data_IF_758045095445
#
_entry.id   IF_758045095445
#
_cell.length_a   1.000
_cell.length_b   1.000
_cell.length_c   1.000
_cell.angle_alpha   90.00
_cell.angle_beta   90.00
_cell.angle_gamma   90.00
#
_symmetry.space_group_name_H-M   'P 1'
#
loop_
_entity.id
_entity.type
_entity.pdbx_description
1 polymer ?
#
# COMPACT_ATOMS: atom_id res chain seq x y z
N UNK A 1 -60.05 -42.60 30.93
CA UNK A 1 -59.64 -42.97 32.10
C UNK A 1 -58.62 -43.35 31.87
N UNK A 2 -57.51 -42.34 32.86
CA UNK A 2 -56.35 -43.28 32.97
C UNK A 2 -55.73 -41.86 34.00
N UNK A 3 -55.33 -42.57 34.93
CA UNK A 3 -54.88 -41.85 36.36
C UNK A 3 -53.74 -40.81 36.40
N UNK A 4 -53.46 -40.30 37.34
CA UNK A 4 -52.42 -39.01 37.35
C UNK A 4 -51.63 -39.92 38.55
N UNK A 5 -50.49 -39.94 38.70
CA UNK A 5 -49.61 -39.59 39.94
C UNK A 5 -48.06 -39.37 39.34
N UNK A 6 -47.50 -38.26 39.60
CA UNK A 6 -46.15 -37.91 40.09
C UNK A 6 -45.60 -36.57 40.58
N UNK A 7 -46.05 -36.60 42.21
CA UNK A 7 -45.46 -35.63 42.74
C UNK A 7 -44.13 -36.09 43.58
N UNK A 8 -43.06 -36.03 43.92
CA UNK A 8 -42.07 -35.35 44.66
C UNK A 8 -40.43 -35.45 44.53
N UNK A 9 -39.73 -34.34 44.99
CA UNK A 9 -38.05 -34.88 45.29
C UNK A 9 -37.06 -35.18 44.09
N UNK A 10 -36.76 -34.02 43.50
CA UNK A 10 -35.55 -33.84 43.45
C UNK A 10 -34.71 -33.16 44.61
N UNK A 11 -33.87 -33.49 45.19
CA UNK A 11 -33.04 -33.30 46.00
C UNK A 11 -31.68 -32.35 45.69
N UNK A 12 -31.12 -31.05 45.29
CA UNK A 12 -30.20 -30.22 45.14
C UNK A 12 -28.77 -31.66 45.96
N UNK A 13 -28.07 -31.21 44.37
CA UNK A 13 -26.78 -32.12 44.63
C UNK A 13 -26.17 -30.57 44.30
N UNK A 14 -25.24 -30.27 45.45
CA UNK A 14 -23.72 -28.90 45.35
C UNK A 14 -22.80 -29.85 44.53
N UNK A 15 -22.51 -28.79 43.41
CA UNK A 15 -21.31 -29.89 43.09
C UNK A 15 -19.62 -28.90 43.70
N UNK A 16 -19.64 -30.05 44.24
CA UNK A 16 -18.10 -29.95 45.29
C UNK A 16 -17.23 -29.48 44.50
N UNK A 17 -16.70 -28.16 44.64
CA UNK A 17 -15.26 -27.42 44.02
C UNK A 17 -14.10 -29.35 44.28
N UNK A 18 -13.53 -29.87 42.93
CA UNK A 18 -12.70 -30.38 42.80
C UNK A 18 -11.62 -29.43 42.61
N UNK A 19 -10.73 -29.40 43.99
CA UNK A 19 -9.71 -28.81 43.97
C UNK A 19 -8.64 -29.51 43.15
N UNK A 20 -8.35 -29.78 42.08
CA UNK A 20 -7.29 -30.77 41.92
C UNK A 20 -6.42 -29.47 41.57
N UNK A 21 -5.42 -30.25 42.58
CA UNK A 21 -3.84 -29.12 42.64
C UNK A 21 -3.35 -29.19 41.70
N UNK A 22 -3.27 -27.68 41.75
CA UNK A 22 -2.25 -27.51 40.21
C UNK A 22 -0.83 -28.21 39.89
N UNK A 23 -0.57 -28.77 39.39
CA UNK A 23 0.92 -29.78 39.45
C UNK A 23 2.23 -28.35 39.62
N UNK A 24 2.54 -28.09 40.45
CA UNK A 24 3.58 -27.01 40.30
C UNK A 24 4.68 -27.47 39.51
N UNK A 25 4.73 -28.50 38.81
CA UNK A 25 5.73 -29.02 37.72
C UNK A 25 4.99 -27.97 36.24
N UNK A 26 4.00 -28.58 36.14
CA UNK A 26 3.10 -28.22 35.05
C UNK A 26 2.82 -26.60 34.67
N UNK A 27 2.96 -26.21 35.78
CA UNK A 27 2.84 -24.76 35.95
C UNK A 27 3.96 -23.62 35.82
N UNK A 28 5.12 -24.42 36.31
CA UNK A 28 6.80 -24.43 35.69
C UNK A 28 6.99 -24.27 33.95
N UNK A 29 6.38 -25.47 33.55
CA UNK A 29 6.74 -25.39 32.07
C UNK A 29 6.00 -24.67 31.25
N UNK A 30 4.91 -24.52 31.45
CA UNK A 30 3.85 -23.31 31.16
C UNK A 30 4.61 -21.98 30.89
N UNK A 31 4.85 -21.51 31.74
CA UNK A 31 5.79 -20.35 32.00
C UNK A 31 6.86 -20.12 31.16
N UNK A 32 7.71 -21.54 31.43
CA UNK A 32 8.91 -21.41 30.59
C UNK A 32 8.10 -21.27 28.82
N UNK A 33 7.49 -22.29 28.47
CA UNK A 33 7.34 -22.17 27.16
C UNK A 33 6.51 -20.51 26.42
N UNK A 34 5.65 -19.78 27.48
CA UNK A 34 5.75 -18.31 27.35
C UNK A 34 6.67 -17.67 26.77
N UNK A 35 7.56 -17.69 27.94
CA UNK A 35 8.55 -16.70 27.67
C UNK A 35 9.70 -17.19 27.04
N UNK A 36 9.81 -18.26 26.45
CA UNK A 36 10.38 -19.00 25.24
C UNK A 36 9.67 -18.45 23.86
N UNK A 37 8.62 -18.53 23.97
CA UNK A 37 7.72 -18.20 22.63
C UNK A 37 7.65 -16.74 22.42
N UNK A 38 7.64 -15.89 23.78
CA UNK A 38 7.73 -14.43 24.06
C UNK A 38 8.73 -13.91 23.15
N UNK A 39 9.83 -14.83 23.52
CA UNK A 39 11.42 -14.25 23.15
C UNK A 39 12.04 -14.37 21.70
N UNK A 40 11.15 -15.70 21.04
CA UNK A 40 10.79 -15.72 19.62
C UNK A 40 10.09 -14.77 18.61
N UNK A 41 9.21 -14.82 19.51
CA UNK A 41 8.57 -13.67 18.72
C UNK A 41 8.95 -12.38 18.66
N UNK A 42 9.56 -11.80 19.30
CA UNK A 42 10.27 -10.88 19.41
C UNK A 42 11.80 -10.25 18.72
N UNK A 43 12.58 -11.81 18.85
CA UNK A 43 13.82 -11.97 18.01
C UNK A 43 13.04 -11.57 16.32
N UNK A 44 12.18 -12.52 15.83
CA UNK A 44 11.44 -12.61 14.72
C UNK A 44 10.79 -11.46 14.21
N UNK A 45 10.31 -10.56 14.93
CA UNK A 45 9.61 -9.61 15.33
C UNK A 45 10.86 -8.34 14.83
N UNK A 46 12.36 -8.25 15.26
CA UNK A 46 13.12 -7.79 15.23
C UNK A 46 13.92 -8.29 13.54
N UNK A 47 14.14 -9.07 13.80
CA UNK A 47 14.62 -9.89 12.22
C UNK A 47 13.97 -8.98 10.91
N UNK A 48 12.46 -9.13 10.96
CA UNK A 48 11.53 -8.66 9.86
C UNK A 48 11.95 -7.21 10.02
N UNK A 49 11.61 -6.64 11.03
CA UNK A 49 12.16 -5.03 11.27
C UNK A 49 13.65 -4.51 10.62
N UNK A 50 14.37 -5.60 10.99
CA UNK A 50 15.65 -5.61 9.75
C UNK A 50 15.72 -5.93 8.64
N UNK A 51 14.21 -6.81 8.29
CA UNK A 51 14.94 -6.74 7.03
C UNK A 51 13.83 -5.88 6.00
N UNK A 52 12.99 -5.13 6.43
CA UNK A 52 12.09 -3.96 6.12
C UNK A 52 13.01 -2.89 5.76
N UNK A 53 13.96 -2.46 6.77
CA UNK A 53 14.85 -1.41 6.74
C UNK A 53 15.40 -1.99 5.99
N UNK A 54 16.22 -2.93 5.28
CA UNK A 54 17.44 -2.78 4.54
C UNK A 54 16.72 -3.32 3.20
N UNK A 55 15.58 -3.75 3.11
CA UNK A 55 14.47 -3.06 1.58
C UNK A 55 14.08 -2.28 1.47
N UNK A 56 13.81 -1.04 2.61
CA UNK A 56 13.63 0.18 2.13
C UNK A 56 14.93 0.86 1.51
N UNK A 57 15.98 0.71 2.64
CA UNK A 57 17.21 1.61 2.13
C UNK A 57 17.57 1.17 0.85
N UNK A 58 17.56 -0.26 0.34
CA UNK A 58 18.20 -0.54 -1.10
C UNK A 58 17.34 0.02 -2.13
N UNK A 59 15.79 0.33 -1.88
CA UNK A 59 14.65 0.62 -2.49
C UNK A 59 14.70 2.19 -3.14
N UNK A 60 15.07 2.70 -2.04
CA UNK A 60 14.96 3.97 -1.81
C UNK A 60 15.73 4.84 -2.65
N UNK A 61 17.21 4.53 -2.88
CA UNK A 61 18.06 5.27 -3.83
C UNK A 61 17.11 4.81 -4.94
N UNK A 62 16.46 4.05 -5.23
CA UNK A 62 16.05 3.22 -7.21
C UNK A 62 14.86 4.38 -7.42
N UNK A 63 13.41 4.47 -6.36
CA UNK A 63 13.02 5.24 -6.45
C UNK A 63 13.35 7.13 -6.34
N UNK A 64 14.73 7.45 -5.86
CA UNK A 64 14.89 8.34 -5.84
C UNK A 64 15.55 9.09 -7.53
N UNK A 65 16.10 7.86 -7.89
CA UNK A 65 16.68 8.36 -9.36
C UNK A 65 16.17 8.29 -10.18
N UNK A 66 14.98 7.29 -10.08
CA UNK A 66 13.62 7.65 -11.30
C UNK A 66 13.18 8.79 -11.00
N UNK A 67 12.51 9.17 -9.82
CA UNK A 67 11.83 10.58 -9.77
C UNK A 67 12.72 11.72 -10.14
N UNK A 68 13.86 11.21 -10.44
CA UNK A 68 15.09 12.54 -10.66
C UNK A 68 15.03 12.59 -11.59
N UNK A 69 15.06 11.29 -12.89
CA UNK A 69 15.07 11.39 -13.94
C UNK A 69 13.82 11.56 -14.52
N UNK A 70 12.88 11.91 -14.14
CA UNK A 70 11.18 12.36 -14.63
C UNK A 70 11.58 14.01 -14.52
N UNK A 71 12.47 14.80 -13.85
CA UNK A 71 12.42 15.97 -13.59
C UNK A 71 12.96 16.96 -15.05
N UNK A 72 13.52 16.21 -16.30
CA UNK A 72 13.37 16.90 -17.51
C UNK A 72 12.85 17.19 -18.14
N UNK A 73 11.73 15.78 -18.17
CA UNK A 73 10.49 15.86 -18.92
C UNK A 73 9.43 16.46 -18.17
N UNK A 74 9.17 16.91 -17.06
CA UNK A 74 8.56 17.95 -16.36
C UNK A 74 8.58 19.14 -16.46
N UNK A 75 10.26 19.61 -16.80
CA UNK A 75 11.04 20.86 -16.88
C UNK A 75 10.33 21.54 -18.39
N UNK A 76 10.52 20.23 -19.55
CA UNK A 76 9.94 20.16 -21.10
C UNK A 76 8.15 20.48 -21.31
N UNK A 77 7.57 20.17 -19.75
CA UNK A 77 6.02 20.35 -20.36
C UNK A 77 5.68 22.03 -20.80
N UNK A 78 5.44 22.64 -21.84
CA UNK A 78 4.72 23.68 -22.08
C UNK A 78 3.97 24.04 -21.43
N UNK A 79 3.65 24.03 -20.09
CA UNK A 79 2.76 24.81 -19.56
C UNK A 79 3.11 26.02 -18.88
N UNK A 80 1.91 26.85 -18.01
CA UNK A 80 2.87 28.08 -17.06
C UNK A 80 2.81 27.68 -15.73
N UNK A 81 3.47 26.45 -15.29
CA UNK A 81 3.68 26.53 -13.58
C UNK A 81 4.53 26.71 -13.65
N UNK A 82 5.06 27.26 -12.36
CA UNK A 82 6.24 27.46 -12.08
C UNK A 82 6.61 26.43 -11.02
N UNK A 83 8.25 26.31 -10.81
CA UNK A 83 9.12 25.78 -10.06
C UNK A 83 8.30 25.00 -8.70
N UNK A 84 7.53 25.58 -8.03
CA UNK A 84 7.05 25.53 -6.88
C UNK A 84 5.77 24.64 -7.04
N UNK A 85 4.99 25.39 -8.07
CA UNK A 85 3.83 24.82 -8.13
C UNK A 85 3.96 22.79 -8.75
N UNK A 86 4.81 22.99 -10.01
CA UNK A 86 5.62 21.79 -10.55
C UNK A 86 5.84 20.81 -9.23
N UNK A 87 6.55 21.33 -8.60
CA UNK A 87 7.03 20.50 -7.34
C UNK A 87 5.79 19.96 -6.31
N UNK A 88 4.92 20.71 -6.09
CA UNK A 88 3.84 20.31 -5.75
C UNK A 88 2.81 19.15 -6.76
N UNK A 89 3.03 19.24 -7.80
CA UNK A 89 1.63 18.66 -8.60
C UNK A 89 3.24 17.23 -8.40
N UNK A 90 4.30 17.12 -8.83
CA UNK A 90 5.00 16.06 -9.00
C UNK A 90 4.89 15.17 -7.24
N UNK A 91 4.95 15.60 -5.96
CA UNK A 91 5.02 15.35 -4.92
C UNK A 91 3.65 14.42 -4.89
N UNK A 92 2.68 15.07 -5.56
CA UNK A 92 1.39 14.90 -4.81
C UNK A 92 1.06 12.87 -6.11
N UNK A 93 1.52 13.06 -7.14
CA UNK A 93 1.53 11.84 -8.27
C UNK A 93 2.73 11.22 -8.52
N UNK A 94 3.69 11.31 -7.69
CA UNK A 94 4.96 10.63 -7.98
C UNK A 94 4.92 9.03 -7.90
N UNK A 95 4.50 8.79 -6.66
CA UNK A 95 4.17 6.78 -7.54
C UNK A 95 3.12 6.62 -8.20
N UNK A 96 2.57 7.20 -8.45
CA UNK A 96 1.44 7.18 -9.77
C UNK A 96 2.03 6.80 -10.58
N UNK A 97 2.84 8.16 -10.81
CA UNK A 97 3.82 8.67 -12.34
C UNK A 97 5.06 7.64 -12.14
N UNK A 98 5.48 6.60 -11.26
CA UNK A 98 6.76 6.03 -10.69
C UNK A 98 6.43 4.38 -11.38
N UNK A 99 5.00 4.27 -11.06
CA UNK A 99 4.33 2.95 -11.18
C UNK A 99 4.36 2.45 -13.49
N UNK A 100 3.66 3.99 -13.53
CA UNK A 100 3.68 3.94 -15.25
C UNK A 100 4.94 4.06 -15.62
N UNK A 101 5.92 4.41 -15.15
CA UNK A 101 7.14 4.37 -15.80
C UNK A 101 7.49 3.00 -15.60
N UNK A 102 7.54 2.19 -14.54
CA UNK A 102 8.17 0.67 -14.25
C UNK A 102 6.90 -0.27 -14.53
N UNK A 103 5.88 0.24 -15.63
CA UNK A 103 5.04 -1.01 -16.44
C UNK A 103 5.65 -2.24 -17.06
N UNK A 104 6.78 -1.94 -18.13
CA UNK A 104 7.20 -2.96 -18.53
C UNK A 104 8.24 -3.76 -18.45
N UNK A 105 8.69 -3.41 -16.26
CA UNK A 105 9.90 -3.56 -15.63
C UNK A 105 9.12 -4.30 -14.62
N UNK A 106 7.62 -4.12 -13.94
CA UNK A 106 7.36 -5.06 -12.69
C UNK A 106 6.77 -6.09 -13.33
N UNK A 107 6.97 -7.28 -13.07
CA UNK A 107 6.53 -8.66 -13.28
C UNK A 107 6.16 -9.38 -12.17
N UNK A 108 5.90 -10.55 -12.43
CA UNK A 108 5.10 -11.32 -11.07
C UNK A 108 6.74 -11.80 -10.67
N UNK A 109 7.47 -11.76 -10.71
CA UNK A 109 8.91 -12.67 -10.39
C UNK A 109 9.36 -11.12 -9.65
N UNK A 110 9.79 -9.92 -9.97
CA UNK A 110 10.50 -8.84 -9.65
C UNK A 110 10.25 -7.72 -10.57
N UNK A 111 10.67 -6.51 -9.72
CA UNK A 111 11.19 -5.52 -10.14
C UNK A 111 12.39 -5.76 -11.16
N UNK A 112 12.36 -5.40 -12.43
CA UNK A 112 13.84 -5.32 -12.97
C UNK A 112 14.00 -3.51 -13.28
N UNK A 113 15.51 -3.45 -12.73
CA UNK A 113 15.96 -1.94 -12.78
C UNK A 113 17.08 -2.01 -13.79
N UNK A 114 16.95 -0.78 -14.25
CA UNK A 114 17.59 -0.08 -15.33
C UNK A 114 19.18 -0.82 -15.69
N UNK A 115 19.73 -1.12 -14.67
CA UNK A 115 21.24 -1.89 -14.32
C UNK A 115 21.27 -3.23 -14.44
N UNK A 116 19.96 -3.72 -14.56
CA UNK A 116 19.59 -5.37 -15.25
C UNK A 116 19.26 -5.78 -13.26
N UNK A 117 19.61 -5.35 -12.22
CA UNK A 117 19.16 -5.82 -11.19
C UNK A 117 17.48 -6.11 -10.99
N UNK A 118 17.49 -7.31 -10.32
CA UNK A 118 15.98 -7.63 -9.97
C UNK A 118 15.94 -7.39 -8.25
N UNK A 119 14.75 -6.65 -8.21
CA UNK A 119 14.20 -6.54 -6.49
C UNK A 119 13.26 -7.55 -6.78
N UNK A 120 13.19 -8.80 -6.05
CA UNK A 120 12.52 -9.41 -6.24
C UNK A 120 11.36 -9.73 -5.00
N UNK A 121 10.19 -9.98 -5.88
CA UNK A 121 8.80 -10.26 -5.64
C UNK A 121 8.44 -10.28 -3.97
N UNK A 122 9.07 -11.02 -3.14
CA UNK A 122 9.25 -11.45 -2.22
C UNK A 122 9.69 -9.82 -1.21
N UNK A 123 10.73 -8.98 -1.81
CA UNK A 123 11.30 -7.51 -1.25
C UNK A 123 9.77 -6.27 -1.05
N UNK A 124 9.36 -6.75 -2.54
CA UNK A 124 7.95 -5.73 -2.46
C UNK A 124 7.01 -6.03 -2.23
N UNK A 125 7.01 -7.08 -1.84
CA UNK A 125 5.56 -7.62 -0.53
C UNK A 125 5.87 -7.09 0.67
N UNK A 126 7.22 -7.37 1.33
CA UNK A 126 7.65 -6.30 2.49
C UNK A 126 7.33 -5.16 2.70
N UNK A 127 7.80 -4.52 0.98
CA UNK A 127 7.69 -3.05 1.24
C UNK A 127 6.08 -2.17 1.16
N UNK A 128 5.50 -3.11 0.38
CA UNK A 128 4.42 -2.48 -0.53
C UNK A 128 2.93 -3.24 0.43
N UNK A 129 3.32 -4.64 0.65
CA UNK A 129 2.42 -5.15 1.80
C UNK A 129 1.59 -5.93 0.29
N UNK A 130 1.61 -7.52 0.16
CA UNK A 130 0.43 -8.52 -0.60
C UNK A 130 -0.73 -7.39 -1.20
N UNK A 131 -1.73 -6.71 -0.60
CA UNK A 131 -2.50 -6.48 -1.09
C UNK A 131 -2.17 -5.40 -2.62
N UNK A 132 -1.12 -4.17 -2.12
CA UNK A 132 -1.13 -3.21 -3.34
C UNK A 132 -0.59 -3.71 -4.52
N UNK A 133 0.91 -4.64 -4.12
CA UNK A 133 1.46 -5.37 -5.09
C UNK A 133 0.57 -5.90 -5.72
N UNK A 134 -0.17 -6.58 -5.62
CA UNK A 134 -1.27 -7.67 -6.70
C UNK A 134 -2.10 -6.79 -7.50
N UNK A 135 -2.49 -5.23 -6.45
CA UNK A 135 -3.16 -4.18 -7.14
C UNK A 135 -2.42 -3.47 -8.59
N UNK A 136 -1.08 -3.50 -8.71
CA UNK A 136 -0.23 -2.97 -9.43
C UNK A 136 0.18 -3.74 -10.28
N UNK A 137 0.47 -5.30 -10.25
CA UNK A 137 0.46 -6.42 -10.84
C UNK A 137 -0.73 -6.26 -12.22
N UNK A 138 -1.94 -6.12 -11.46
CA UNK A 138 -3.05 -6.07 -11.80
C UNK A 138 -3.26 -4.74 -13.01
N UNK A 139 -2.76 -4.16 -12.78
CA UNK A 139 -2.85 -2.88 -13.56
C UNK A 139 -1.82 -2.84 -14.43
N UNK A 140 -0.30 -3.22 -14.42
CA UNK A 140 0.88 -3.19 -15.23
C UNK A 140 0.38 -4.11 -16.36
N UNK A 141 -0.48 -5.61 -15.77
CA UNK A 141 -0.97 -6.10 -16.65
C UNK A 141 -1.81 -5.84 -17.54
N UNK A 142 -3.22 -5.20 -17.54
CA UNK A 142 -3.85 -4.68 -18.17
C UNK A 142 -3.50 -3.48 -19.46
N UNK A 143 -2.54 -2.80 -18.36
CA UNK A 143 -1.60 -1.93 -19.78
C UNK A 143 -0.95 -2.43 -20.80
N UNK A 144 0.31 -3.62 -20.22
CA UNK A 144 0.85 -4.20 -21.41
C UNK A 144 -0.05 -4.78 -22.25
N UNK A 145 -1.55 -4.79 -22.19
CA UNK A 145 -2.55 -5.54 -23.08
C UNK A 145 -2.92 -4.77 -24.03
N UNK A 146 -2.98 -3.55 -23.67
CA UNK A 146 -3.37 -2.67 -24.57
C UNK A 146 -2.18 -1.59 -25.54
N UNK A 147 -1.11 -2.82 -25.74
CA UNK A 147 -0.09 -2.17 -26.41
C UNK A 147 0.89 -1.45 -26.43
N UNK A 148 0.71 -0.57 -25.64
CA UNK A 148 0.95 1.10 -25.60
C UNK A 148 2.37 1.07 -25.79
N UNK A 149 2.69 2.20 -26.61
CA UNK A 149 3.61 2.53 -26.99
C UNK A 149 4.19 3.58 -25.91
N UNK A 150 5.28 4.21 -26.47
CA UNK A 150 6.33 5.60 -25.46
C UNK A 150 5.28 6.49 -25.24
N UNK A 151 5.10 6.68 -26.52
CA UNK A 151 3.96 8.24 -27.03
C UNK A 151 2.84 7.73 -25.73
N UNK A 152 2.04 6.80 -25.53
CA UNK A 152 0.62 6.65 -24.62
C UNK A 152 1.47 6.53 -23.47
N UNK A 153 2.52 6.26 -22.95
CA UNK A 153 2.87 5.85 -21.67
C UNK A 153 3.63 7.40 -21.05
N UNK A 154 3.93 8.10 -21.73
CA UNK A 154 4.14 9.79 -21.62
C UNK A 154 3.12 10.58 -21.57
N UNK A 155 2.24 9.99 -22.39
CA UNK A 155 0.67 10.85 -22.19
C UNK A 155 0.19 10.16 -20.98
N UNK A 156 -0.04 9.04 -20.38
CA UNK A 156 -0.36 8.93 -19.21
C UNK A 156 -0.02 10.10 -18.32
N UNK A 157 1.31 9.83 -18.14
CA UNK A 157 2.36 10.58 -16.88
C UNK A 157 1.35 12.20 -16.83
N UNK A 158 1.77 12.46 -18.21
CA UNK A 158 1.22 13.72 -18.51
C UNK A 158 -0.13 14.05 -17.56
N UNK A 159 -1.18 12.95 -18.00
CA UNK A 159 -2.47 13.02 -17.50
C UNK A 159 -2.71 13.17 -15.87
N UNK A 160 -1.73 12.06 -15.52
CA UNK A 160 -1.78 11.74 -13.93
C UNK A 160 -1.12 13.00 -13.22
N UNK A 161 -0.03 13.53 -14.14
CA UNK A 161 0.27 14.81 -13.17
C UNK A 161 -0.46 15.98 -13.08
N UNK A 162 -1.06 16.24 -14.24
CA UNK A 162 -2.18 17.13 -13.96
C UNK A 162 -3.61 16.73 -13.12
N UNK A 163 -3.61 15.30 -13.23
CA UNK A 163 -4.89 14.87 -12.28
C UNK A 163 -5.41 15.39 -10.98
N UNK A 164 -6.67 16.53 -11.61
CA UNK A 164 -7.54 17.21 -10.27
C UNK A 164 -7.99 15.95 -8.94
N UNK A 165 -7.50 16.76 -7.73
CA UNK A 165 -7.67 15.45 -6.69
C UNK A 165 -9.61 15.61 -5.95
N UNK A 166 -9.88 16.99 -5.99
CA UNK A 166 -11.22 17.75 -5.68
C UNK A 166 -11.14 19.22 -5.81
N UNK A 167 -11.73 19.81 -6.09
CA UNK A 167 -11.86 20.98 -6.11
C UNK A 167 -11.68 21.83 -4.90
N UNK A 168 -11.99 21.30 -3.29
CA UNK A 168 -11.97 21.50 -2.73
C UNK A 168 -10.13 21.99 -2.15
N UNK A 169 -9.44 20.95 -2.88
CA UNK A 169 -7.77 20.86 -2.52
C UNK A 169 -6.80 21.70 -3.52
N UNK A 170 -7.63 22.31 -4.50
CA UNK A 170 -6.61 23.86 -5.24
C UNK A 170 -7.04 24.55 -4.39
N UNK A 171 -7.82 25.21 -3.66
CA UNK A 171 -7.23 26.49 -2.22
C UNK A 171 -6.72 26.07 -1.21
N UNK A 172 -6.51 24.47 -0.92
CA UNK A 172 -5.81 24.44 0.31
C UNK A 172 -3.89 23.77 -0.52
N UNK A 173 -4.09 23.81 -1.58
CA UNK A 173 -2.68 23.89 -2.37
C UNK A 173 -2.23 25.72 -2.00
N UNK A 174 -0.59 25.53 -1.63
CA UNK A 174 -0.52 27.00 -2.42
C UNK A 174 0.03 27.07 -3.00
N UNK A 175 -0.28 26.59 -4.33
CA UNK A 175 -0.08 27.04 -5.76
C UNK A 175 -0.49 28.16 -5.90
N UNK A 176 0.80 29.28 -6.63
CA UNK A 176 1.01 30.37 -6.51
C UNK A 176 0.30 31.16 -8.35
N UNK A 177 -0.29 30.13 -9.01
CA UNK A 177 -0.63 30.52 -10.25
C UNK A 177 -1.63 29.25 -10.31
N UNK A 178 -2.82 29.22 -9.45
CA UNK A 178 -3.91 28.41 -10.05
C UNK A 178 -4.54 28.89 -10.93
N UNK A 179 -4.88 30.17 -11.57
CA UNK A 179 -5.93 30.76 -12.49
C UNK A 179 -5.03 30.45 -13.89
N UNK A 180 -3.43 29.90 -14.25
CA UNK A 180 -2.56 29.70 -15.07
C UNK A 180 -3.12 28.30 -15.26
N UNK A 181 -3.65 27.57 -14.81
CA UNK A 181 -4.04 25.76 -15.32
C UNK A 181 -5.14 26.03 -15.65
N UNK A 182 -5.22 26.23 -17.24
CA UNK A 182 -6.15 26.76 -18.26
C UNK A 182 -5.60 26.26 -19.64
N UNK A 183 -6.47 25.69 -20.12
CA UNK A 183 -7.86 24.49 -20.40
C UNK A 183 -8.08 23.32 -20.27
N UNK A 184 -7.52 22.63 -20.31
CA UNK A 184 -7.54 20.80 -19.92
C UNK A 184 -8.84 20.46 -18.78
N UNK A 185 -9.06 21.46 -17.46
CA UNK A 185 -9.87 21.73 -16.57
C UNK A 185 -10.94 22.12 -17.31
N UNK A 186 -11.26 23.07 -17.84
CA UNK A 186 -12.57 23.80 -18.33
C UNK A 186 -13.49 22.60 -19.35
N UNK A 187 -13.29 21.56 -20.19
CA UNK A 187 -14.21 20.87 -20.36
C UNK A 187 -15.05 20.24 -19.52
N UNK A 188 -15.03 20.61 -18.54
CA UNK A 188 -16.01 19.85 -17.46
C UNK A 188 -16.57 20.85 -16.25
N UNK A 189 -17.43 21.80 -17.11
CA UNK A 189 -17.66 22.63 -16.90
C UNK A 189 -19.56 23.02 -17.61
N UNK A 190 -19.19 22.44 -18.83
CA UNK A 190 -20.82 22.59 -19.57
C UNK A 190 -21.30 20.63 -19.40
N UNK A 191 -22.39 20.84 -19.46
CA UNK A 191 -23.01 19.42 -19.63
C UNK A 191 -23.89 18.83 -18.29
N UNK A 192 -23.92 19.65 -16.78
CA UNK A 192 -25.10 18.74 -15.96
C UNK A 192 -25.70 19.65 -15.25
N UNK A 193 -26.55 20.57 -16.40
CA UNK A 193 -27.81 21.23 -15.64
C UNK A 193 -29.25 20.59 -16.44
N UNK A 194 -29.82 19.50 -16.20
CA UNK A 194 -31.19 19.54 -16.29
C UNK A 194 -32.40 20.53 -15.98
#
# INVERSE_FOLDING_TARGET
MGKQVTNSNVKKANPTTNNCQQDPKLTTMSKLLKKFVQGRRSIISRNAELTLVKAWTDYAEEIEADIRALIPFIDDLQDSADSHDKAILLNRSAFEIYLIRRIRALNPYELLLSDGRGIKMISLRILYGTSLINEMLQFVSRILQLGCTDVDIAMFITIVYYKPRRIEDLASLNLRNSENLSPALHIRKIDWIL
#
